data_IF_067630024870
#
_entry.id   IF_067630024870
#
_cell.length_a   1.000
_cell.length_b   1.000
_cell.length_c   1.000
_cell.angle_alpha   90.00
_cell.angle_beta   90.00
_cell.angle_gamma   90.00
#
_symmetry.space_group_name_H-M   'P 1'
#
loop_
_entity.id
_entity.type
_entity.pdbx_description
1 polymer ?
#
# COMPACT_ATOMS: atom_id res chain seq x y z
N UNK A 1 16.19 -23.85 -29.69
CA UNK A 1 15.04 -23.68 -28.33
C UNK A 1 15.49 -23.04 -27.58
N UNK A 2 16.16 -22.11 -26.54
CA UNK A 2 16.57 -22.21 -25.10
C UNK A 2 15.46 -21.84 -24.25
N UNK A 3 14.78 -22.82 -23.64
CA UNK A 3 13.54 -22.96 -22.37
C UNK A 3 14.20 -21.27 -22.13
N UNK A 4 12.61 -20.64 -21.68
CA UNK A 4 12.70 -19.39 -20.81
C UNK A 4 12.60 -19.97 -19.27
N UNK A 5 13.90 -19.87 -18.84
CA UNK A 5 13.56 -19.83 -17.17
C UNK A 5 12.98 -18.46 -16.56
N UNK A 6 11.84 -19.48 -16.18
CA UNK A 6 11.13 -17.62 -15.39
C UNK A 6 11.91 -17.44 -14.59
N UNK A 7 12.22 -15.56 -14.61
CA UNK A 7 12.87 -15.17 -13.55
C UNK A 7 12.95 -15.94 -12.21
N UNK A 8 13.66 -16.62 -11.64
CA UNK A 8 13.05 -17.20 -9.57
C UNK A 8 13.25 -15.93 -9.14
N UNK A 9 12.19 -15.75 -8.45
CA UNK A 9 11.85 -14.21 -7.19
C UNK A 9 13.52 -14.90 -6.48
N UNK A 10 14.53 -13.40 -6.29
CA UNK A 10 15.08 -13.91 -5.38
C UNK A 10 14.50 -14.57 -3.81
N UNK A 11 15.58 -15.68 -3.12
CA UNK A 11 15.48 -15.57 -2.00
C UNK A 11 16.84 -15.94 -1.23
N UNK A 12 17.22 -14.83 -0.16
CA UNK A 12 15.99 -13.61 0.01
C UNK A 12 15.90 -12.56 -0.74
N UNK A 13 14.02 -12.26 -0.46
CA UNK A 13 13.86 -11.02 -1.12
C UNK A 13 13.94 -10.10 -0.37
N UNK A 14 14.27 -8.88 -1.41
CA UNK A 14 14.49 -7.49 -0.48
C UNK A 14 13.03 -7.19 -0.59
N UNK A 15 12.48 -6.01 0.57
CA UNK A 15 11.08 -5.73 1.34
C UNK A 15 11.61 -5.13 2.53
N UNK A 16 10.78 -3.98 3.32
CA UNK A 16 10.70 -3.14 4.00
C UNK A 16 9.71 -3.16 4.93
N UNK A 17 9.64 -3.66 5.84
CA UNK A 17 8.59 -3.36 6.92
C UNK A 17 8.34 -2.20 7.11
N UNK A 18 7.13 -1.62 7.39
CA UNK A 18 6.94 -0.22 7.69
C UNK A 18 5.39 -0.17 8.54
N UNK A 19 5.59 0.69 9.20
CA UNK A 19 4.33 1.03 9.82
C UNK A 19 3.43 2.39 9.15
N UNK A 20 2.49 2.19 8.48
CA UNK A 20 1.51 3.35 8.14
C UNK A 20 0.24 3.51 8.87
N UNK A 21 -0.07 4.74 9.21
CA UNK A 21 -0.98 5.02 10.10
C UNK A 21 -1.12 3.70 11.59
N UNK A 22 -2.54 3.18 11.06
CA UNK A 22 -2.90 2.17 12.50
C UNK A 22 -2.56 0.66 11.76
N UNK A 23 -1.62 0.59 11.29
CA UNK A 23 -1.36 -0.52 9.94
C UNK A 23 0.11 -0.79 10.08
N UNK A 24 0.42 -2.28 9.72
CA UNK A 24 1.56 -2.36 9.34
C UNK A 24 1.47 -3.27 8.29
N UNK A 25 2.68 -3.51 7.23
CA UNK A 25 2.96 -4.20 6.07
C UNK A 25 4.35 -3.99 5.54
N UNK A 26 4.47 -4.84 4.38
CA UNK A 26 5.38 -5.14 3.85
C UNK A 26 5.78 -4.32 2.29
N UNK A 27 6.60 -3.72 2.15
CA UNK A 27 6.85 -2.98 1.10
C UNK A 27 7.92 -3.67 0.30
N UNK A 28 7.37 -4.18 -1.16
CA UNK A 28 8.03 -4.97 -1.63
C UNK A 28 8.57 -3.78 -3.49
N UNK A 29 9.76 -3.42 -3.59
CA UNK A 29 9.90 -3.16 -4.93
C UNK A 29 9.29 -3.58 -6.27
N UNK A 30 8.37 -3.39 -7.15
CA UNK A 30 7.80 -4.21 -8.48
C UNK A 30 9.08 -4.63 -9.09
N UNK A 31 10.02 -4.52 -9.12
CA UNK A 31 11.72 -5.22 -9.83
C UNK A 31 11.68 -5.86 -9.50
N UNK A 32 11.09 -6.44 -8.16
CA UNK A 32 11.79 -7.59 -7.56
C UNK A 32 11.16 -8.54 -7.35
N UNK A 33 10.10 -8.45 -8.05
CA UNK A 33 8.51 -9.66 -8.12
C UNK A 33 8.43 -10.23 -9.65
N UNK A 34 7.62 -11.25 -10.30
CA UNK A 34 7.50 -11.39 -11.37
C UNK A 34 6.38 -10.43 -12.15
N UNK A 35 6.91 -10.48 -13.58
CA UNK A 35 5.88 -9.58 -14.19
C UNK A 35 4.29 -10.11 -14.24
N UNK A 36 4.11 -10.87 -14.15
CA UNK A 36 3.01 -11.30 -14.14
C UNK A 36 1.88 -11.36 -12.46
N UNK A 37 1.26 -10.92 -12.01
CA UNK A 37 0.70 -10.45 -10.79
C UNK A 37 0.13 -11.83 -10.10
N UNK A 38 -0.10 -12.79 -10.90
CA UNK A 38 -0.88 -14.02 -10.92
C UNK A 38 -0.21 -14.54 -10.15
N UNK A 39 1.75 -15.02 -10.33
CA UNK A 39 2.81 -15.78 -9.98
C UNK A 39 3.09 -14.85 -8.17
N UNK A 40 2.25 -13.95 -7.88
CA UNK A 40 2.50 -13.05 -6.69
C UNK A 40 2.17 -14.13 -5.87
N UNK A 41 1.01 -14.74 -5.60
CA UNK A 41 0.48 -15.57 -5.08
C UNK A 41 1.54 -16.21 -3.88
N UNK A 42 2.03 -17.39 -4.60
CA UNK A 42 3.10 -18.04 -3.24
C UNK A 42 3.94 -16.86 -2.03
N UNK A 43 4.46 -16.60 -3.26
CA UNK A 43 5.88 -15.47 -2.72
C UNK A 43 4.73 -14.87 -1.54
N UNK A 44 3.62 -13.92 -1.20
CA UNK A 44 3.10 -13.50 -0.16
C UNK A 44 2.32 -13.53 0.35
N UNK A 45 2.05 -15.68 0.40
CA UNK A 45 1.43 -16.31 0.77
C UNK A 45 2.60 -16.46 1.79
N UNK A 46 3.38 -16.91 1.29
CA UNK A 46 4.66 -16.99 2.28
C UNK A 46 5.34 -16.11 3.01
N UNK A 47 5.79 -14.48 2.60
CA UNK A 47 5.72 -13.43 3.41
C UNK A 47 5.24 -13.29 4.67
N UNK A 48 3.51 -13.71 4.79
CA UNK A 48 2.98 -13.24 5.14
C UNK A 48 2.33 -14.81 6.18
N UNK A 49 3.01 -15.86 6.03
CA UNK A 49 2.47 -17.12 6.58
C UNK A 49 1.03 -17.44 6.67
N UNK A 50 0.62 -17.28 5.37
CA UNK A 50 -0.58 -17.55 4.78
C UNK A 50 -1.12 -18.56 4.06
N UNK A 51 -2.00 -19.21 3.96
CA UNK A 51 -3.13 -19.66 4.68
C UNK A 51 -2.80 -20.69 5.91
N UNK A 52 -3.14 -19.64 6.99
CA UNK A 52 -3.66 -20.16 8.61
C UNK A 52 -4.88 -20.10 8.73
N UNK A 53 -5.85 -21.12 8.52
CA UNK A 53 -6.95 -21.41 9.01
C UNK A 53 -6.99 -21.93 10.26
N UNK A 54 -6.40 -22.43 11.24
CA UNK A 54 -6.29 -23.64 11.95
C UNK A 54 -5.90 -22.08 13.63
N UNK A 55 -5.00 -21.57 12.86
CA UNK A 55 -4.28 -20.61 14.21
C UNK A 55 -4.53 -19.71 14.09
N UNK A 56 -4.57 -18.69 12.95
CA UNK A 56 -5.06 -17.16 12.63
C UNK A 56 -3.56 -16.41 12.96
N UNK A 57 -3.12 -17.00 13.25
CA UNK A 57 -1.78 -16.31 14.00
C UNK A 57 -0.51 -15.78 12.95
N UNK A 58 -0.60 -16.95 11.77
CA UNK A 58 0.53 -15.96 10.90
C UNK A 58 2.01 -16.30 11.27
N UNK A 59 2.17 -17.00 12.55
CA UNK A 59 3.66 -17.83 13.02
C UNK A 59 4.36 -17.96 12.26
N UNK A 60 4.35 -18.29 11.03
CA UNK A 60 5.37 -18.78 10.08
C UNK A 60 5.89 -17.58 9.19
N UNK A 61 5.54 -16.72 9.39
CA UNK A 61 5.86 -15.10 8.25
C UNK A 61 5.64 -14.19 8.74
N UNK A 62 5.57 -13.16 8.18
CA UNK A 62 5.47 -11.62 9.02
C UNK A 62 4.17 -11.19 9.41
N UNK A 63 2.99 -11.74 8.87
CA UNK A 63 1.59 -11.29 9.11
C UNK A 63 1.45 -11.54 10.60
N UNK A 64 0.06 -10.51 11.24
CA UNK A 64 -0.07 -10.67 12.69
C UNK A 64 -1.23 -11.50 12.87
N UNK A 65 -2.06 -12.20 12.05
CA UNK A 65 -3.39 -12.79 12.43
C UNK A 65 -4.15 -12.04 12.77
N UNK A 66 -3.89 -10.84 12.18
CA UNK A 66 -5.08 -9.56 12.09
C UNK A 66 -5.20 -9.13 10.89
N UNK A 67 -6.44 -8.28 10.35
CA UNK A 67 -6.52 -7.70 9.12
C UNK A 67 -5.52 -6.78 8.59
N UNK A 68 -5.48 -5.29 9.78
CA UNK A 68 -4.22 -4.71 9.47
C UNK A 68 -2.76 -4.88 9.79
N UNK A 69 -2.48 -6.13 10.11
CA UNK A 69 -1.40 -6.37 9.91
C UNK A 69 -0.66 -8.06 8.77
N UNK A 70 -1.83 -8.32 8.12
CA UNK A 70 -1.58 -8.83 6.78
C UNK A 70 -1.63 -8.23 5.34
N UNK A 71 -0.47 -7.35 5.58
CA UNK A 71 -0.79 -6.43 4.24
C UNK A 71 0.54 -6.42 3.32
N UNK A 72 0.25 -5.93 2.28
CA UNK A 72 1.44 -6.01 1.16
C UNK A 72 1.55 -4.37 0.23
N UNK A 73 2.37 -3.90 0.08
CA UNK A 73 2.65 -3.10 -0.88
C UNK A 73 3.28 -2.89 -1.76
N UNK A 74 3.26 -3.28 -3.42
CA UNK A 74 4.11 -3.11 -4.13
C UNK A 74 4.17 -1.80 -5.20
N UNK A 75 5.65 -1.45 -4.95
CA UNK A 75 5.73 0.10 -5.45
C UNK A 75 6.60 0.25 -6.07
N UNK A 76 6.58 0.76 -6.79
CA UNK A 76 7.08 1.03 -8.54
C UNK A 76 7.46 2.08 -9.41
N UNK A 77 8.38 2.64 -10.55
CA UNK A 77 8.01 3.47 -11.29
C UNK A 77 6.78 3.76 -11.80
N UNK A 78 6.15 4.62 -12.52
CA UNK A 78 4.91 4.94 -13.94
C UNK A 78 5.21 3.74 -14.54
N UNK A 79 4.30 2.64 -14.71
CA UNK A 79 3.93 1.83 -15.22
C UNK A 79 3.40 2.04 -17.13
N UNK A 80 2.83 3.32 -17.35
CA UNK A 80 2.49 3.83 -18.72
C UNK A 80 2.94 5.09 -19.00
N UNK A 81 3.87 5.11 -19.83
CA UNK A 81 4.74 6.15 -20.68
C UNK A 81 3.44 7.44 -20.86
N UNK A 82 2.37 7.39 -20.64
CA UNK A 82 1.29 8.84 -20.20
C UNK A 82 1.53 9.24 -18.92
N UNK A 83 1.51 7.84 -17.73
CA UNK A 83 1.79 8.07 -16.45
C UNK A 83 3.48 8.98 -16.29
N UNK A 84 4.26 8.60 -16.95
CA UNK A 84 5.19 9.13 -16.41
C UNK A 84 5.48 10.55 -16.30
N UNK A 85 4.69 11.44 -16.88
CA UNK A 85 4.58 12.92 -16.76
C UNK A 85 3.41 13.30 -15.79
N UNK A 86 2.75 12.58 -14.94
CA UNK A 86 1.53 12.83 -14.15
C UNK A 86 1.68 12.27 -12.99
N UNK A 87 2.76 11.09 -12.55
CA UNK A 87 2.56 10.81 -11.41
C UNK A 87 4.08 10.21 -11.10
N UNK A 88 4.84 10.11 -9.66
CA UNK A 88 5.95 9.77 -9.66
C UNK A 88 6.04 8.16 -9.15
N UNK A 89 4.91 7.63 -9.14
CA UNK A 89 5.53 6.25 -9.07
C UNK A 89 3.73 5.35 -8.89
N UNK A 90 3.76 4.19 -9.86
CA UNK A 90 2.77 3.56 -9.06
C UNK A 90 2.92 2.79 -8.24
N UNK A 91 1.51 1.94 -7.41
CA UNK A 91 1.77 1.87 -6.50
C UNK A 91 0.55 0.76 -6.23
N UNK A 92 0.68 -0.89 -5.93
CA UNK A 92 -1.09 -2.11 -5.75
C UNK A 92 -0.75 -1.53 -4.09
N UNK A 93 -1.59 -2.18 -3.26
CA UNK A 93 -2.06 -2.87 -2.19
C UNK A 93 -2.55 -4.03 -2.36
N UNK A 94 -2.13 -5.15 -1.58
CA UNK A 94 -2.49 -6.59 -1.04
C UNK A 94 -2.78 -6.45 0.03
N UNK A 95 -4.22 -7.21 -0.10
CA UNK A 95 -4.80 -8.17 1.36
C UNK A 95 -4.42 -9.12 1.56
N UNK A 96 -3.63 -9.91 2.16
CA UNK A 96 -3.64 -11.02 2.43
C UNK A 96 -4.72 -11.78 3.33
N UNK A 97 -5.32 -12.43 2.86
CA UNK A 97 -6.27 -13.37 3.56
C UNK A 97 -5.45 -13.98 4.82
N UNK A 98 -5.91 -14.42 6.12
CA UNK A 98 -5.37 -14.45 7.00
C UNK A 98 -6.17 -16.17 6.76
N UNK A 99 -7.01 -16.85 6.29
CA UNK A 99 -7.73 -17.92 6.82
C UNK A 99 -7.33 -19.14 5.64
N UNK A 100 -7.82 -18.32 4.18
CA UNK A 100 -7.66 -18.87 3.41
C UNK A 100 -6.44 -18.65 1.96
N UNK A 101 -5.94 -17.44 2.16
CA UNK A 101 -4.51 -17.00 2.32
C UNK A 101 -4.87 -16.24 0.36
N UNK A 102 -6.19 -16.17 0.34
CA UNK A 102 -6.63 -15.32 -0.92
C UNK A 102 -6.17 -13.57 -0.71
N UNK A 103 -5.73 -13.02 -2.19
CA UNK A 103 -5.01 -12.13 -2.13
C UNK A 103 -5.98 -11.15 -2.80
N UNK A 104 -6.62 -10.30 -2.43
CA UNK A 104 -7.30 -8.65 -2.93
C UNK A 104 -6.74 -7.54 -3.08
N UNK A 105 -6.53 -7.29 -4.29
CA UNK A 105 -6.48 -6.49 -4.99
C UNK A 105 -7.46 -5.76 -5.59
N UNK A 106 -8.23 -5.61 -4.81
CA UNK A 106 -9.42 -4.69 -5.15
C UNK A 106 -9.81 -3.12 -4.86
N UNK A 107 -8.94 -3.09 -3.41
CA UNK A 107 -9.03 -2.04 -2.63
C UNK A 107 -7.59 -1.30 -2.41
N UNK A 108 -7.82 -0.04 -1.84
CA UNK A 108 -6.60 0.85 -1.42
C UNK A 108 -6.68 0.34 0.49
N UNK A 109 -4.92 0.69 0.94
CA UNK A 109 -5.30 1.09 2.09
C UNK A 109 -5.03 2.18 2.91
N UNK A 110 -5.52 3.29 2.81
CA UNK A 110 -5.29 4.96 3.48
C UNK A 110 -4.31 4.95 4.51
N UNK A 111 -4.31 3.90 5.34
CA UNK A 111 -3.14 4.05 6.18
C UNK A 111 -1.42 3.82 5.64
N UNK A 112 -1.75 2.81 4.89
CA UNK A 112 -0.37 2.38 4.22
C UNK A 112 -0.04 3.02 3.24
N UNK A 113 -1.09 3.93 2.65
CA UNK A 113 -0.63 4.86 1.50
C UNK A 113 0.23 6.08 2.16
N UNK A 114 0.12 6.75 3.35
CA UNK A 114 0.87 7.16 3.87
C UNK A 114 2.46 6.80 3.78
N UNK A 115 2.91 5.97 3.66
CA UNK A 115 4.21 5.08 3.70
C UNK A 115 4.92 5.28 1.86
N UNK A 116 3.96 5.39 1.05
CA UNK A 116 4.05 4.90 -0.16
C UNK A 116 5.56 6.07 -0.99
N UNK A 117 5.45 7.47 -0.35
CA UNK A 117 5.94 8.44 -1.18
C UNK A 117 6.97 8.10 -0.31
N UNK A 118 7.27 8.05 0.41
CA UNK A 118 8.57 7.59 1.68
C UNK A 118 9.43 6.32 1.26
N UNK A 119 8.44 5.74 1.18
CA UNK A 119 8.90 3.87 0.50
C UNK A 119 9.62 4.49 -0.92
N UNK A 120 9.11 5.28 -1.75
CA UNK A 120 9.40 5.34 -2.91
C UNK A 120 10.78 6.04 -2.82
N UNK A 121 11.02 7.18 -2.19
CA UNK A 121 12.38 7.68 -2.58
C UNK A 121 12.94 7.09 -1.87
N UNK A 122 12.68 6.68 -0.55
CA UNK A 122 14.46 5.74 0.41
C UNK A 122 14.91 4.53 -1.02
N UNK A 123 13.83 4.17 -1.67
CA UNK A 123 14.18 2.97 -2.64
C UNK A 123 14.82 3.39 -3.85
N UNK A 124 14.50 5.24 -4.14
CA UNK A 124 15.27 5.95 -5.13
C UNK A 124 14.01 5.24 -6.49
N UNK A 125 13.07 5.17 -6.29
CA UNK A 125 12.00 4.98 -7.49
C UNK A 125 11.15 6.22 -7.92
N UNK A 126 11.85 7.48 -7.59
CA UNK A 126 11.21 8.72 -7.53
C UNK A 126 12.13 9.59 -7.12
N UNK A 127 11.88 11.20 -7.42
CA UNK A 127 12.30 12.50 -7.06
C UNK A 127 11.00 13.13 -6.46
N UNK A 128 11.06 13.53 -5.08
CA UNK A 128 10.04 14.10 -4.49
C UNK A 128 9.67 15.65 -5.15
N UNK A 129 8.44 16.13 -5.00
CA UNK A 129 8.01 17.90 -5.23
C UNK A 129 8.78 18.67 -4.20
N UNK A 130 9.91 19.30 -4.09
CA UNK A 130 9.85 20.20 -2.93
C UNK A 130 9.27 21.12 -2.71
N UNK A 131 8.92 21.58 -1.45
CA UNK A 131 8.63 22.84 -1.35
C UNK A 131 9.13 24.14 -1.50
N UNK A 132 8.52 25.21 -1.68
CA UNK A 132 9.46 26.42 -2.13
C UNK A 132 9.36 27.38 -1.49
N UNK A 133 8.95 26.98 -0.04
CA UNK A 133 8.29 27.55 1.27
C UNK A 133 9.34 27.34 2.27
N UNK A 134 10.46 27.08 1.63
CA UNK A 134 11.41 26.37 2.95
C UNK A 134 11.59 26.01 3.85
N UNK A 135 9.89 25.64 4.22
CA UNK A 135 9.13 24.61 5.46
C UNK A 135 10.17 23.02 5.56
N UNK A 136 11.14 22.66 4.67
CA UNK A 136 11.55 21.35 4.21
C UNK A 136 10.41 19.89 4.24
N UNK A 137 9.33 20.55 3.39
CA UNK A 137 8.45 19.06 2.84
C UNK A 137 8.49 19.21 1.76
N UNK A 138 8.20 17.30 1.29
CA UNK A 138 8.53 17.24 -0.11
C UNK A 138 7.08 16.42 -0.32
N UNK A 139 6.38 16.47 -1.51
CA UNK A 139 5.16 15.98 -2.13
C UNK A 139 5.55 14.57 -3.23
N UNK A 140 5.19 13.65 -2.74
CA UNK A 140 5.13 12.26 -3.95
C UNK A 140 3.88 12.15 -3.74
N UNK A 141 2.80 11.93 -5.60
CA UNK A 141 2.41 11.82 -6.06
C UNK A 141 2.14 10.24 -6.61
N UNK A 142 1.68 9.70 -5.80
CA UNK A 142 1.01 8.00 -6.41
C UNK A 142 -0.06 7.85 -7.28
N UNK A 143 0.13 7.05 -7.59
CA UNK A 143 -1.02 6.66 -8.69
C UNK A 143 -1.37 5.08 -8.05
N UNK A 144 -2.68 4.69 -7.32
CA UNK A 144 -2.83 3.62 -6.92
C UNK A 144 -3.57 3.11 -8.34
N UNK A 145 -2.93 1.39 -8.72
CA UNK A 145 -3.07 0.19 -9.86
C UNK A 145 -4.65 -0.31 -9.45
N UNK A 146 -4.78 -0.29 -8.39
CA UNK A 146 -6.36 -1.01 -7.39
C UNK A 146 -7.58 -0.11 -7.78
N UNK A 147 -7.28 1.10 -7.54
CA UNK A 147 -8.46 2.18 -7.48
C UNK A 147 -8.15 2.69 -9.15
N UNK A 148 -7.11 3.32 -9.61
CA UNK A 148 -7.04 4.48 -10.39
C UNK A 148 -7.06 5.75 -9.76
N UNK A 149 -6.38 5.58 -8.69
CA UNK A 149 -6.85 6.95 -8.05
C UNK A 149 -5.60 7.86 -7.69
N UNK A 150 -5.36 9.17 -7.78
CA UNK A 150 -4.22 9.47 -7.34
C UNK A 150 -4.33 10.11 -5.79
N UNK A 151 -2.81 9.57 -5.31
CA UNK A 151 -3.00 10.17 -3.81
C UNK A 151 -1.44 10.59 -3.42
N UNK A 152 -1.43 12.07 -3.35
CA UNK A 152 -0.33 13.01 -2.88
C UNK A 152 -0.14 12.63 -1.35
N UNK A 153 0.99 11.95 -0.80
CA UNK A 153 1.77 12.01 0.37
C UNK A 153 2.62 13.26 0.63
N UNK A 154 2.78 13.82 1.73
CA UNK A 154 3.68 15.16 1.95
C UNK A 154 4.10 14.67 2.93
N UNK A 155 5.74 15.01 3.14
CA UNK A 155 6.27 14.94 4.39
C UNK A 155 7.45 15.60 4.22
N UNK A 156 8.05 15.28 5.81
CA UNK A 156 9.47 16.25 6.32
C UNK A 156 10.63 15.50 5.48
N UNK A 157 11.30 16.21 4.80
CA UNK A 157 12.67 16.00 4.27
C UNK A 157 13.57 17.00 4.36
N UNK A 158 14.80 16.24 5.00
CA UNK A 158 16.22 16.80 5.16
C UNK A 158 16.81 17.09 3.65
N UNK A 159 17.35 18.34 3.52
CA UNK A 159 17.62 18.69 1.80
C UNK A 159 19.16 19.21 2.44
N UNK A 160 19.49 19.20 3.71
CA UNK A 160 21.01 19.82 4.16
C UNK A 160 21.98 18.60 3.95
N UNK A 161 21.80 17.26 3.72
CA UNK A 161 22.76 16.59 3.24
C UNK A 161 22.88 15.93 1.93
N UNK A 162 24.45 15.66 1.83
CA UNK A 162 24.59 15.02 -0.04
C UNK A 162 23.23 14.55 -0.82
N UNK A 163 22.44 13.76 -0.22
CA UNK A 163 21.24 13.33 -0.37
C UNK A 163 19.87 13.32 0.41
N UNK A 164 19.02 13.88 -0.20
CA UNK A 164 17.92 13.59 0.21
C UNK A 164 17.23 12.55 1.28
N UNK A 165 16.84 12.78 2.59
CA UNK A 165 16.40 12.00 3.69
C UNK A 165 15.28 12.16 3.86
N UNK A 166 14.31 11.50 3.96
CA UNK A 166 13.07 11.37 4.76
C UNK A 166 13.38 11.27 6.22
N UNK A 167 12.48 12.73 7.06
CA UNK A 167 12.70 12.79 8.46
C UNK A 167 10.72 12.47 9.05
N UNK A 168 11.12 11.09 9.93
CA UNK A 168 10.28 10.24 10.39
C UNK A 168 9.78 10.37 11.62
N UNK A 169 10.88 11.11 12.28
CA UNK A 169 10.94 10.83 13.88
C UNK A 169 10.11 12.04 14.74
N UNK A 170 10.34 13.11 13.98
CA UNK A 170 9.85 14.35 14.42
C UNK A 170 8.76 14.10 15.24
N UNK A 171 8.71 14.61 16.48
CA UNK A 171 7.42 14.52 17.59
C UNK A 171 6.43 15.28 17.24
N UNK A 172 5.47 15.60 16.14
CA UNK A 172 4.45 16.63 15.66
C UNK A 172 3.15 16.04 15.76
N UNK A 173 3.13 14.88 15.31
CA UNK A 173 1.33 14.51 15.89
C UNK A 173 1.51 13.47 16.34
N UNK A 174 0.13 12.92 16.79
CA UNK A 174 -0.34 11.54 17.54
C UNK A 174 -1.54 11.24 16.80
N UNK A 175 -1.63 10.10 16.96
CA UNK A 175 -2.93 9.57 16.10
C UNK A 175 -3.38 8.46 17.04
N UNK A 176 -5.02 9.09 17.39
CA UNK A 176 -5.48 7.62 18.08
C UNK A 176 -5.24 6.22 17.52
N UNK A 177 -4.55 5.16 18.38
CA UNK A 177 -4.48 3.63 18.35
C UNK A 177 -3.08 3.55 18.02
N UNK A 178 -1.94 4.40 18.18
CA UNK A 178 -0.51 4.36 18.06
C UNK A 178 0.24 5.65 19.28
N UNK A 179 0.79 4.97 19.81
CA UNK A 179 1.57 5.38 20.94
C UNK A 179 2.80 6.27 20.50
N UNK A 180 2.13 7.27 21.22
CA UNK A 180 3.69 8.24 21.24
C UNK A 180 3.54 9.57 19.83
N UNK A 181 4.41 10.38 19.71
CA UNK A 181 4.16 11.29 18.70
C UNK A 181 5.31 10.69 17.49
N UNK A 182 5.31 11.31 16.52
CA UNK A 182 6.07 11.03 14.82
C UNK A 182 5.73 12.32 14.00
N UNK A 183 6.30 12.40 13.02
CA UNK A 183 6.65 13.54 11.45
C UNK A 183 4.87 13.13 11.21
N UNK A 184 4.23 14.50 11.04
CA UNK A 184 3.29 14.58 10.39
C UNK A 184 3.14 13.88 8.89
N UNK A 185 2.75 13.24 8.68
CA UNK A 185 2.47 12.70 6.99
C UNK A 185 1.16 13.34 6.46
N UNK A 186 0.86 13.96 5.55
CA UNK A 186 -0.04 14.81 4.72
C UNK A 186 -0.22 13.74 3.57
N UNK A 187 -1.68 13.16 3.51
CA UNK A 187 -2.27 12.43 2.83
C UNK A 187 -3.39 13.42 1.89
N UNK A 188 -3.54 13.43 0.56
CA UNK A 188 -4.67 14.19 -0.19
C UNK A 188 -4.57 12.94 -1.28
N UNK A 189 -6.19 12.57 -1.29
CA UNK A 189 -6.75 11.94 -2.07
C UNK A 189 -7.36 13.06 -3.35
N UNK A 190 -7.02 13.06 -4.56
CA UNK A 190 -7.17 14.32 -5.34
C UNK A 190 -8.44 14.39 -5.87
N UNK A 191 -9.46 12.85 -6.20
CA UNK A 191 -10.64 12.85 -6.40
C UNK A 191 -10.85 11.24 -6.32
N UNK A 192 -10.85 11.21 -4.93
CA UNK A 192 -11.56 10.00 -4.27
C UNK A 192 -13.04 9.39 -4.69
N UNK A 193 -13.46 9.71 -5.52
CA UNK A 193 -15.09 9.33 -5.98
C UNK A 193 -15.42 8.00 -7.12
N UNK A 194 -16.02 7.42 -6.51
CA UNK A 194 -16.17 6.52 -7.91
C UNK A 194 -15.25 5.36 -8.03
N UNK A 195 -14.02 5.17 -6.84
CA UNK A 195 -12.95 4.32 -7.50
C UNK A 195 -13.21 2.90 -7.10
N UNK A 196 -14.47 2.49 -7.23
CA UNK A 196 -15.04 0.75 -7.47
C UNK A 196 -16.21 0.90 -8.59
N UNK A 197 -17.39 1.93 -8.07
CA UNK A 197 -18.46 2.28 -8.80
C UNK A 197 -18.95 3.05 -9.62
N UNK A 198 -17.68 3.52 -9.95
CA UNK A 198 -17.34 4.94 -11.20
C UNK A 198 -18.13 6.33 -10.96
N UNK A 199 -19.02 5.99 -9.77
CA UNK A 199 -19.69 7.01 -9.19
C UNK A 199 -19.59 7.48 -7.63
N UNK A 200 -19.74 8.67 -7.50
CA UNK A 200 -19.72 9.02 -5.66
C UNK A 200 -21.12 8.53 -5.14
N UNK A 201 -22.55 8.33 -5.49
CA UNK A 201 -23.75 7.59 -5.34
C UNK A 201 -23.59 7.07 -6.36
N UNK A 202 -23.12 5.41 -5.95
CA UNK A 202 -23.58 4.65 -7.10
C UNK A 202 -25.38 4.34 -7.34
N UNK A 203 -25.72 4.44 -6.39
CA UNK A 203 -27.32 4.40 -6.69
C UNK A 203 -27.95 5.57 -7.19
N UNK A 204 -26.89 6.89 -7.00
CA UNK A 204 -27.41 7.84 -7.57
C UNK A 204 -28.40 8.88 -6.52
N UNK A 205 -28.72 8.01 -5.38
CA UNK A 205 -29.25 8.63 -4.02
C UNK A 205 -28.43 8.68 -3.08
N UNK A 206 -28.88 10.51 -2.00
CA UNK A 206 -28.12 10.23 -1.18
C UNK A 206 -28.45 9.13 -0.14
N UNK A 207 -29.50 8.71 -0.02
CA UNK A 207 -30.26 7.49 0.88
C UNK A 207 -30.63 6.69 -0.04
N UNK A 208 -30.72 5.25 0.08
CA UNK A 208 -31.48 4.26 -0.23
C UNK A 208 -32.15 3.32 1.13
N UNK A 209 -33.40 2.51 1.03
CA UNK A 209 -33.92 1.64 1.41
C UNK A 209 -33.56 0.60 1.53
N UNK A 210 -32.76 -0.91 1.98
CA UNK A 210 -31.92 -1.45 1.93
C UNK A 210 -33.57 -2.25 2.24
N UNK A 211 -33.84 -3.47 1.54
CA UNK A 211 -34.68 -4.50 1.66
C UNK A 211 -33.38 -5.93 2.40
N UNK A 212 -33.36 -6.21 3.64
CA UNK A 212 -32.59 -6.97 4.23
C UNK A 212 -33.26 -8.12 4.41
N UNK A 213 -33.03 -9.42 4.07
CA UNK A 213 -33.36 -10.62 4.14
C UNK A 213 -32.63 -11.25 4.91
N UNK A 214 -32.74 -11.85 5.88
CA UNK A 214 -31.75 -12.74 7.43
C UNK A 214 -32.08 -14.07 6.29
N UNK A 215 -30.74 -14.51 5.71
CA UNK A 215 -30.95 -16.07 5.62
C UNK A 215 -31.13 -16.53 6.84
N UNK A 216 -32.61 -17.27 6.96
CA UNK A 216 -32.45 -17.91 8.64
C UNK A 216 -30.96 -19.15 9.03
N UNK A 217 -30.61 -19.29 10.19
CA UNK A 217 -29.68 -19.92 10.72
C UNK A 217 -29.63 -21.30 10.48
N UNK A 218 -28.75 -22.04 9.93
CA UNK A 218 -28.94 -23.38 9.49
C UNK A 218 -28.89 -23.74 10.57
N UNK A 219 -29.77 -24.81 10.97
CA UNK A 219 -30.62 -25.91 12.13
C UNK A 219 -29.13 -26.24 12.83
N UNK A 220 -29.10 -26.33 14.14
CA UNK A 220 -27.67 -26.55 15.12
C UNK A 220 -27.73 -28.24 14.92
#
# INVERSE_FOLDING_TARGET
MKGVRALATANPLPATFLRGGTSKGIFIRRSDLPEDPTDWTPIFQGIMGSPDPQYRRQLNGMGGGVSSLSKICVVGPPSSPDRVSEVDVDYAFVQVGIDDGLLDLSGNCGNLSSMIGVFALDEGLCRPRISDDGDGLATVRSYNTNTSKIIDTTFPLSTSDEEPATVLDTPQVEMAGVPGNASRILLQFVNPAGARTGKLLPTGNAVDMLDCFFLSDPPF
#
